data_IF_859329519400
#
_entry.id   IF_859329519400
#
_cell.length_a   1.000
_cell.length_b   1.000
_cell.length_c   1.000
_cell.angle_alpha   90.00
_cell.angle_beta   90.00
_cell.angle_gamma   90.00
#
_symmetry.space_group_name_H-M   'P 1'
#
loop_
_entity.id
_entity.type
_entity.pdbx_description
1 polymer ?
#
# COMPACT_ATOMS: atom_id res chain seq x y z
N UNK A 1 -4.89 8.40 27.39
CA UNK A 1 -6.58 8.66 27.03
C UNK A 1 -6.92 9.93 27.65
N UNK A 2 -6.43 10.56 28.51
CA UNK A 2 -7.12 11.46 28.89
C UNK A 2 -6.25 13.07 28.49
N UNK A 3 -5.36 12.87 28.44
CA UNK A 3 -4.87 13.54 27.24
C UNK A 3 -5.70 14.18 25.50
N UNK A 4 -6.13 13.12 25.29
CA UNK A 4 -7.12 13.46 23.93
C UNK A 4 -5.84 12.71 22.76
N UNK A 5 -4.50 12.25 22.99
CA UNK A 5 -3.50 12.06 21.86
C UNK A 5 -3.80 10.58 22.31
N UNK A 6 -3.96 9.38 22.99
CA UNK A 6 -3.60 8.09 22.80
C UNK A 6 -5.33 7.88 22.95
N UNK A 7 -5.62 6.75 21.84
CA UNK A 7 -6.34 5.99 22.17
C UNK A 7 -6.42 4.62 22.04
N UNK A 8 -7.41 3.31 22.50
CA UNK A 8 -6.73 2.15 22.94
C UNK A 8 -8.03 1.61 22.30
N UNK A 9 -7.36 0.74 21.32
CA UNK A 9 -8.23 -0.55 20.27
C UNK A 9 -8.17 -1.96 20.75
N UNK A 10 -9.06 -2.62 20.35
CA UNK A 10 -9.21 -4.31 20.64
C UNK A 10 -8.39 -4.84 20.19
N UNK A 11 -8.24 -5.88 20.54
CA UNK A 11 -7.54 -6.81 20.02
C UNK A 11 -7.95 -8.31 20.73
N UNK A 12 -9.00 -8.64 21.10
CA UNK A 12 -10.36 -9.60 21.77
C UNK A 12 -9.88 -9.22 22.94
N UNK A 13 -10.39 -10.09 23.91
CA UNK A 13 -10.56 -10.03 25.73
C UNK A 13 -9.67 -11.65 25.90
N UNK A 14 -10.14 -12.58 25.09
CA UNK A 14 -9.33 -13.48 25.36
C UNK A 14 -9.24 -14.55 23.95
N UNK A 15 -9.56 -13.86 22.60
CA UNK A 15 -9.54 -15.03 21.71
C UNK A 15 -7.85 -15.07 21.09
N UNK A 16 -6.73 -14.06 21.39
CA UNK A 16 -5.49 -14.28 21.14
C UNK A 16 -4.78 -15.13 21.75
N UNK A 17 -5.18 -16.76 21.58
CA UNK A 17 -4.55 -17.82 22.53
C UNK A 17 -4.55 -18.64 20.82
N UNK A 18 -2.67 -19.06 21.47
CA UNK A 18 -2.11 -20.30 20.37
C UNK A 18 -2.37 -21.38 20.01
N UNK A 19 -3.41 -21.86 20.73
CA UNK A 19 -4.47 -22.81 19.87
C UNK A 19 -5.60 -22.84 18.91
N UNK A 20 -5.49 -21.46 19.00
CA UNK A 20 -6.24 -20.61 17.63
C UNK A 20 -5.84 -20.12 16.71
N UNK A 21 -4.35 -19.93 16.80
CA UNK A 21 -3.57 -19.51 16.28
C UNK A 21 -3.45 -19.72 14.66
N UNK A 22 -3.84 -19.07 13.89
CA UNK A 22 -3.96 -19.80 12.36
C UNK A 22 -2.70 -20.28 12.04
N UNK A 23 -1.51 -19.83 12.87
CA UNK A 23 -0.28 -19.93 12.55
C UNK A 23 0.38 -21.96 12.96
N UNK A 24 -0.12 -22.05 14.51
CA UNK A 24 -0.03 -23.41 14.69
C UNK A 24 -1.41 -24.24 15.14
N UNK A 25 -2.49 -23.95 14.62
CA UNK A 25 -3.57 -24.66 14.67
C UNK A 25 -3.55 -25.54 13.41
N UNK A 26 -3.81 -26.85 13.64
CA UNK A 26 -3.90 -28.14 12.44
C UNK A 26 -4.57 -27.72 11.75
N UNK A 27 -5.75 -26.92 11.85
CA UNK A 27 -6.95 -26.60 10.84
C UNK A 27 -6.50 -24.81 10.02
N UNK A 28 -5.73 -24.32 10.37
CA UNK A 28 -5.19 -22.71 10.14
C UNK A 28 -6.22 -21.59 10.56
N UNK A 29 -7.31 -21.88 11.53
CA UNK A 29 -8.11 -21.13 12.38
C UNK A 29 -7.78 -20.79 13.42
N UNK A 30 -7.86 -19.21 13.71
CA UNK A 30 -7.29 -18.53 14.70
C UNK A 30 -8.96 -17.71 15.75
N UNK A 31 -8.54 -17.75 16.83
CA UNK A 31 -9.62 -17.24 17.79
C UNK A 31 -10.90 -16.45 17.29
N UNK A 32 -10.78 -15.40 16.51
CA UNK A 32 -11.46 -14.60 16.10
C UNK A 32 -12.65 -15.28 14.28
N UNK A 33 -11.80 -16.03 13.77
CA UNK A 33 -12.12 -16.81 12.71
C UNK A 33 -13.65 -18.14 12.90
N UNK A 34 -14.41 -17.83 12.33
CA UNK A 34 -15.18 -18.77 12.30
C UNK A 34 -14.81 -20.59 12.35
N UNK A 35 -14.99 -21.60 13.35
CA UNK A 35 -14.99 -22.37 13.41
C UNK A 35 -15.55 -23.86 12.31
N UNK A 36 -14.40 -24.43 12.04
CA UNK A 36 -15.37 -25.77 11.45
C UNK A 36 -16.65 -25.83 11.66
N UNK A 37 -17.79 -26.13 10.94
CA UNK A 37 -19.24 -26.60 11.91
C UNK A 37 -20.03 -25.51 12.32
N UNK A 38 -19.36 -24.38 13.00
CA UNK A 38 -20.12 -23.52 13.58
C UNK A 38 -21.25 -22.83 13.27
N UNK A 39 -22.53 -22.63 14.09
CA UNK A 39 -23.97 -21.75 13.27
C UNK A 39 -23.69 -20.07 13.67
N UNK A 40 -23.77 -19.41 13.10
CA UNK A 40 -24.12 -18.02 13.00
C UNK A 40 -24.04 -17.62 14.18
N UNK A 41 -25.06 -18.29 15.09
CA UNK A 41 -25.62 -17.73 16.83
C UNK A 41 -24.35 -18.38 17.07
N UNK A 42 -23.62 -19.21 17.02
CA UNK A 42 -22.40 -19.63 18.12
C UNK A 42 -21.28 -18.82 18.24
N UNK A 43 -21.21 -18.48 16.75
CA UNK A 43 -20.10 -17.86 16.55
C UNK A 43 -20.32 -16.39 16.79
N UNK A 44 -21.35 -15.73 16.92
CA UNK A 44 -21.48 -14.43 17.69
C UNK A 44 -21.66 -14.74 19.53
N UNK A 45 -21.84 -15.59 19.77
CA UNK A 45 -22.01 -15.93 21.07
C UNK A 45 -20.22 -16.18 21.54
N UNK A 46 -19.71 -16.79 20.77
CA UNK A 46 -18.34 -16.80 21.45
C UNK A 46 -17.54 -15.22 21.02
N UNK A 47 -17.05 -14.73 19.56
CA UNK A 47 -16.51 -14.12 19.18
C UNK A 47 -17.39 -12.78 19.56
N UNK A 48 -18.74 -12.45 19.64
CA UNK A 48 -19.33 -11.24 20.14
C UNK A 48 -19.22 -11.03 21.36
N UNK A 49 -19.29 -12.12 22.23
CA UNK A 49 -19.34 -12.37 23.61
C UNK A 49 -18.44 -11.43 24.18
N UNK A 50 -16.54 -11.87 23.67
CA UNK A 50 -15.49 -12.15 23.66
C UNK A 50 -15.06 -10.49 23.56
N UNK A 51 -15.80 -9.68 22.34
CA UNK A 51 -15.74 -8.62 21.64
C UNK A 51 -15.96 -7.27 22.28
N UNK A 52 -17.60 -7.96 22.82
CA UNK A 52 -18.33 -7.25 24.53
C UNK A 52 -17.48 -7.23 25.10
N UNK A 53 -16.76 -8.13 25.95
CA UNK A 53 -16.63 -8.10 27.05
C UNK A 53 -15.10 -7.32 26.94
N UNK A 54 -14.34 -7.21 26.25
CA UNK A 54 -12.95 -6.45 25.48
C UNK A 54 -13.79 -4.96 25.39
N UNK A 55 -14.62 -4.57 24.63
CA UNK A 55 -14.83 -2.74 24.57
C UNK A 55 -15.46 -2.39 25.93
N UNK A 56 -15.98 -3.29 26.66
CA UNK A 56 -16.54 -2.95 28.07
C UNK A 56 -15.25 -2.73 29.27
N UNK A 57 -14.48 -3.49 28.88
CA UNK A 57 -13.00 -3.31 29.75
C UNK A 57 -12.69 -2.18 29.39
N UNK A 58 -12.37 -1.55 28.06
CA UNK A 58 -11.71 -0.71 27.83
C UNK A 58 -12.54 0.66 28.09
N UNK A 59 -13.84 0.80 27.67
CA UNK A 59 -14.21 1.84 28.51
C UNK A 59 -14.74 2.27 29.91
N UNK A 60 -14.83 1.04 30.39
CA UNK A 60 -14.53 1.59 32.04
C UNK A 60 -13.69 2.07 32.13
N UNK A 61 -12.42 1.39 32.16
CA UNK A 61 -11.16 1.58 32.60
C UNK A 61 -10.08 2.82 32.14
N UNK A 62 -10.08 3.31 30.77
CA UNK A 62 -9.64 4.17 30.01
C UNK A 62 -10.16 5.60 29.86
N UNK A 63 -11.39 5.76 30.08
CA UNK A 63 -12.42 6.92 30.30
C UNK A 63 -12.96 7.28 28.70
N UNK A 64 -12.65 6.15 27.88
CA UNK A 64 -13.11 6.88 26.69
C UNK A 64 -14.37 6.53 26.05
N UNK A 65 -15.00 6.91 25.41
CA UNK A 65 -16.50 6.66 25.15
C UNK A 65 -16.82 5.39 24.28
N UNK A 66 -15.78 4.93 23.36
CA UNK A 66 -16.14 4.04 22.29
C UNK A 66 -15.03 3.53 21.97
N UNK A 67 -14.50 2.39 21.28
CA UNK A 67 -13.74 2.01 20.96
C UNK A 67 -14.11 1.55 19.28
N UNK A 68 -12.49 2.41 18.69
CA UNK A 68 -12.92 2.57 17.05
C UNK A 68 -12.20 1.23 16.27
N UNK A 69 -11.40 1.10 17.34
CA UNK A 69 -9.82 0.65 16.46
C UNK A 69 -9.97 -0.86 16.83
N UNK A 70 -9.89 -2.43 15.97
CA UNK A 70 -9.33 -3.13 16.23
C UNK A 70 -8.36 -3.79 15.53
N UNK A 71 -7.33 -4.84 16.13
CA UNK A 71 -6.35 -5.09 15.45
C UNK A 71 -6.65 -6.68 15.44
N UNK A 72 -6.36 -7.53 14.42
CA UNK A 72 -7.09 -8.54 14.25
C UNK A 72 -6.03 -9.80 14.38
N UNK A 73 -6.50 -10.24 15.82
CA UNK A 73 -5.01 -11.53 16.27
C UNK A 73 -4.53 -12.46 14.80
N UNK A 74 -3.27 -12.36 15.11
CA UNK A 74 -2.40 -12.85 14.00
C UNK A 74 -2.55 -11.99 12.48
N UNK A 75 -3.56 -11.39 12.44
CA UNK A 75 -3.78 -10.65 11.02
C UNK A 75 -4.46 -11.48 10.63
N UNK A 76 -5.37 -12.45 11.07
CA UNK A 76 -6.05 -13.37 10.19
C UNK A 76 -7.79 -13.29 10.57
N UNK A 77 -8.80 -12.69 10.27
CA UNK A 77 -9.97 -12.47 9.58
C UNK A 77 -11.01 -13.21 8.50
N UNK A 78 -11.95 -12.86 8.99
CA UNK A 78 -12.97 -13.51 7.65
C UNK A 78 -14.32 -12.30 7.75
N UNK A 79 -15.61 -12.59 6.90
CA UNK A 79 -16.42 -12.09 6.29
C UNK A 79 -17.52 -12.32 7.94
N UNK A 80 -17.18 -12.80 8.63
CA UNK A 80 -18.24 -12.61 9.93
C UNK A 80 -17.93 -12.09 11.07
N UNK A 81 -16.33 -11.92 11.13
CA UNK A 81 -15.57 -11.14 12.02
C UNK A 81 -15.77 -9.54 11.81
N UNK A 82 -15.68 -9.33 10.40
CA UNK A 82 -15.79 -7.76 9.42
C UNK A 82 -17.24 -7.41 10.20
N UNK A 83 -17.84 -8.36 9.81
CA UNK A 83 -19.63 -7.60 10.35
C UNK A 83 -19.72 -7.72 11.42
N UNK A 84 -19.61 -8.33 12.41
CA UNK A 84 -19.27 -8.09 13.83
C UNK A 84 -18.59 -6.36 14.64
N UNK A 85 -17.39 -6.72 14.12
CA UNK A 85 -16.93 -5.12 14.16
C UNK A 85 -17.93 -3.99 13.67
N UNK A 86 -17.96 -3.88 12.19
CA UNK A 86 -19.24 -2.85 12.15
C UNK A 86 -20.37 -2.92 12.66
N UNK A 87 -21.12 -4.45 13.19
CA UNK A 87 -22.39 -3.98 14.13
C UNK A 87 -21.91 -3.67 16.15
N UNK A 88 -20.46 -3.58 16.07
CA UNK A 88 -20.15 -2.53 17.26
C UNK A 88 -19.61 -1.47 17.31
N UNK A 89 -20.03 -1.22 16.31
CA UNK A 89 -19.32 0.46 16.12
C UNK A 89 -17.77 0.72 15.42
N UNK A 90 -16.80 -0.43 15.64
CA UNK A 90 -15.62 -0.57 15.11
C UNK A 90 -15.41 -0.11 13.79
N UNK A 91 -14.86 0.87 13.82
CA UNK A 91 -14.47 1.81 12.45
C UNK A 91 -13.67 0.89 11.65
N UNK A 92 -12.42 0.93 12.13
CA UNK A 92 -11.05 0.68 11.25
C UNK A 92 -10.60 -0.61 12.31
N UNK A 93 -9.79 -1.62 11.58
CA UNK A 93 -9.12 -2.13 11.98
C UNK A 93 -8.10 -3.01 10.95
N UNK A 94 -7.27 -3.70 11.79
CA UNK A 94 -5.57 -3.71 11.14
C UNK A 94 -5.10 -5.21 11.37
N UNK A 95 -4.21 -5.48 9.46
CA UNK A 95 -4.02 -6.61 9.44
C UNK A 95 -2.58 -6.58 10.14
N UNK A 96 -1.89 -7.75 10.09
CA UNK A 96 -0.51 -7.72 10.42
C UNK A 96 1.11 -7.27 9.32
N UNK A 97 0.05 -7.47 8.36
CA UNK A 97 1.06 -7.13 6.57
C UNK A 97 1.30 -5.76 6.88
N UNK A 98 2.84 -5.85 6.69
CA UNK A 98 3.14 -4.41 6.75
C UNK A 98 2.81 -3.77 5.32
N UNK A 99 2.49 -2.16 5.24
CA UNK A 99 2.35 -1.51 4.32
C UNK A 99 1.38 0.23 5.02
N UNK A 100 1.47 0.88 3.61
CA UNK A 100 0.64 2.06 3.88
C UNK A 100 -1.20 1.97 3.42
N UNK A 101 -2.00 2.77 3.90
CA UNK A 101 -3.55 2.24 3.52
C UNK A 101 -2.99 3.15 2.26
N UNK A 102 -4.32 2.58 1.66
CA UNK A 102 -4.47 2.76 0.25
C UNK A 102 -5.93 3.82 0.13
N UNK A 103 -6.23 4.36 -0.58
CA UNK A 103 -7.39 5.01 -0.69
C UNK A 103 -8.61 3.82 -0.82
N UNK A 104 -8.33 3.01 -1.94
CA UNK A 104 -8.83 1.48 -2.25
C UNK A 104 -9.27 0.76 -1.61
N UNK A 105 -8.72 0.48 -0.49
CA UNK A 105 -7.77 -0.34 0.90
C UNK A 105 -9.46 -0.21 2.23
N UNK A 106 -10.20 -1.54 2.19
CA UNK A 106 -11.25 -1.58 3.56
C UNK A 106 -10.76 -1.02 4.60
N UNK A 107 -11.63 -0.20 4.98
CA UNK A 107 -11.43 0.40 6.70
C UNK A 107 -10.97 -1.06 7.71
N UNK A 108 -11.54 -2.11 7.48
CA UNK A 108 -11.12 -3.43 8.07
C UNK A 108 -10.17 -4.46 7.70
N UNK A 109 -9.69 -3.92 6.65
CA UNK A 109 -8.32 -4.20 6.17
C UNK A 109 -7.00 -3.66 5.95
N UNK A 110 -6.50 -2.44 6.94
CA UNK A 110 -5.18 -1.42 7.04
C UNK A 110 -4.43 -2.15 7.04
N UNK A 111 -3.19 -2.10 6.20
CA UNK A 111 -2.35 -2.44 6.56
C UNK A 111 -1.27 -1.81 7.91
N UNK A 112 -0.91 -2.40 8.84
CA UNK A 112 0.37 -1.59 9.30
C UNK A 112 1.54 -1.69 9.74
N UNK A 113 2.22 -0.93 10.23
CA UNK A 113 3.78 -1.38 10.28
C UNK A 113 4.14 -2.00 11.78
N UNK A 114 4.54 -3.14 12.31
CA UNK A 114 5.22 -3.35 13.77
C UNK A 114 6.02 -2.64 14.14
N UNK A 115 6.04 -1.82 15.20
CA UNK A 115 7.07 -1.06 16.00
C UNK A 115 7.59 -1.82 17.46
N UNK A 116 8.67 -2.41 17.26
CA UNK A 116 9.25 -3.04 18.51
C UNK A 116 10.16 -2.07 19.21
N UNK A 117 10.57 -2.02 20.51
CA UNK A 117 11.13 -1.15 21.25
C UNK A 117 12.99 -1.41 20.72
N UNK A 118 13.30 -2.69 19.89
CA UNK A 118 14.61 -2.61 19.29
C UNK A 118 14.78 -1.54 17.99
N UNK A 119 13.45 -1.15 17.70
CA UNK A 119 13.60 -0.61 16.22
C UNK A 119 14.15 0.90 16.42
N UNK A 120 14.84 1.48 15.97
CA UNK A 120 15.24 3.01 15.91
C UNK A 120 14.34 3.93 14.85
N UNK A 121 13.94 5.16 15.72
CA UNK A 121 13.22 5.98 14.66
C UNK A 121 13.93 6.13 13.16
N UNK A 122 15.07 6.31 13.00
CA UNK A 122 15.81 6.06 11.79
C UNK A 122 15.24 5.01 11.06
N UNK A 123 14.76 3.53 11.69
CA UNK A 123 14.47 2.26 10.87
C UNK A 123 13.26 2.29 10.50
N UNK A 124 12.21 3.10 11.21
CA UNK A 124 11.00 3.14 11.32
C UNK A 124 10.63 4.14 9.88
N UNK A 125 11.72 5.18 10.29
CA UNK A 125 11.38 6.07 8.77
C UNK A 125 11.88 5.84 7.30
N UNK A 126 12.97 4.98 7.55
CA UNK A 126 13.30 4.47 6.38
C UNK A 126 12.43 3.33 5.60
N UNK A 127 11.63 2.11 6.50
CA UNK A 127 10.35 1.34 6.04
C UNK A 127 9.37 2.13 5.63
N UNK A 128 9.08 3.41 6.22
CA UNK A 128 8.00 4.27 5.80
C UNK A 128 8.26 4.86 3.99
N UNK A 129 9.47 5.41 4.26
CA UNK A 129 9.99 6.14 3.07
C UNK A 129 10.99 5.77 2.41
N UNK A 130 11.20 4.44 2.32
CA UNK A 130 12.54 3.73 1.71
C UNK A 130 11.82 3.35 0.52
N UNK A 131 13.21 3.46 -0.91
CA UNK A 131 13.20 2.77 -1.96
C UNK A 131 13.60 1.61 -2.00
N UNK A 132 12.63 0.46 -2.18
CA UNK A 132 14.17 -0.95 -2.16
C UNK A 132 14.05 -1.28 -3.78
N UNK A 133 15.26 -1.12 -4.28
CA UNK A 133 16.20 -1.93 -5.98
C UNK A 133 15.04 -2.92 -6.13
N UNK A 134 14.02 -2.52 -7.48
CA UNK A 134 13.78 -3.89 -8.03
C UNK A 134 14.13 -4.03 -9.40
N UNK A 135 13.49 -5.04 -10.17
CA UNK A 135 13.47 -5.36 -11.35
C UNK A 135 11.68 -5.29 -11.62
N UNK A 136 11.14 -4.27 -12.72
CA UNK A 136 9.75 -5.23 -13.04
C UNK A 136 10.19 -5.66 -14.27
N UNK A 137 9.73 -7.00 -14.32
CA UNK A 137 8.87 -7.55 -15.75
C UNK A 137 8.34 -7.13 -16.31
N UNK A 138 8.28 -6.82 -17.51
CA UNK A 138 7.90 -5.90 -18.32
C UNK A 138 7.47 -6.04 -19.68
N UNK A 139 6.22 -6.26 -20.58
CA UNK A 139 6.09 -6.65 -21.69
C UNK A 139 5.36 -5.59 -22.67
N UNK A 140 6.15 -4.76 -23.56
CA UNK A 140 5.77 -3.73 -24.44
C UNK A 140 4.99 -3.96 -25.73
N UNK A 141 3.79 -3.99 -25.97
CA UNK A 141 3.67 -4.41 -27.01
C UNK A 141 3.63 -6.52 -27.46
N UNK A 142 4.12 -7.15 -26.58
CA UNK A 142 4.38 -8.60 -26.68
C UNK A 142 5.94 -8.84 -26.67
N UNK A 143 6.98 -7.32 -26.56
CA UNK A 143 8.43 -7.21 -26.46
C UNK A 143 8.49 -7.21 -25.50
N UNK A 144 9.18 -8.32 -24.84
CA UNK A 144 9.57 -8.74 -22.95
C UNK A 144 10.73 -7.03 -23.04
N UNK A 145 10.51 -6.61 -22.14
CA UNK A 145 11.69 -5.79 -21.33
C UNK A 145 11.79 -5.95 -19.82
N UNK A 146 13.07 -5.61 -19.58
CA UNK A 146 12.83 -5.23 -17.53
C UNK A 146 13.65 -3.74 -17.50
N UNK A 147 12.02 -3.30 -16.72
CA UNK A 147 12.72 -2.29 -16.24
C UNK A 147 12.70 -1.85 -14.92
N UNK A 148 14.33 -0.75 -14.79
CA UNK A 148 14.53 -0.66 -13.19
C UNK A 148 14.01 -0.15 -12.32
N UNK A 149 13.27 -0.27 -11.40
CA UNK A 149 12.14 0.18 -10.72
C UNK A 149 12.81 -0.04 -8.74
N UNK A 150 12.21 0.80 -8.23
CA UNK A 150 12.19 1.29 -6.78
C UNK A 150 10.43 0.58 -6.09
N UNK A 151 10.72 -0.39 -5.23
CA UNK A 151 9.45 -0.50 -4.73
C UNK A 151 9.31 0.45 -3.64
N UNK A 152 8.26 0.63 -3.73
CA UNK A 152 8.18 2.05 -2.42
C UNK A 152 6.51 1.89 -2.03
N UNK A 153 6.20 1.32 -0.51
CA UNK A 153 4.89 1.13 0.21
C UNK A 153 3.96 0.33 -0.70
N UNK A 154 5.06 -1.19 -1.09
CA UNK A 154 4.38 -1.93 -1.69
C UNK A 154 4.40 -2.29 -2.87
N UNK A 155 4.46 -0.83 -3.74
CA UNK A 155 4.45 -0.87 -5.26
C UNK A 155 5.93 -0.44 -6.03
N UNK A 156 5.68 -0.77 -7.04
CA UNK A 156 6.92 -0.67 -8.05
C UNK A 156 6.75 0.73 -8.37
N UNK A 157 7.58 1.43 -8.69
CA UNK A 157 7.54 2.87 -9.16
C UNK A 157 8.89 2.58 -9.88
N UNK A 158 8.73 3.51 -11.42
CA UNK A 158 9.53 3.36 -12.33
C UNK A 158 10.09 5.28 -13.15
N UNK A 159 11.25 5.28 -13.24
CA UNK A 159 11.93 6.44 -13.76
C UNK A 159 11.30 7.08 -14.95
N UNK A 160 10.42 8.09 -14.65
CA UNK A 160 9.36 8.48 -15.86
C UNK A 160 10.09 8.44 -17.19
N UNK A 161 11.64 9.44 -17.22
CA UNK A 161 11.66 9.17 -18.32
C UNK A 161 12.60 7.52 -19.48
N UNK A 162 12.67 6.85 -18.17
CA UNK A 162 13.03 5.55 -18.72
C UNK A 162 11.83 4.75 -19.95
N UNK A 163 10.47 5.06 -19.41
CA UNK A 163 9.20 5.14 -19.63
C UNK A 163 8.88 5.87 -20.87
N UNK A 164 9.24 7.00 -20.46
CA UNK A 164 9.13 7.68 -22.17
C UNK A 164 10.09 7.70 -22.95
N UNK A 165 11.39 7.15 -22.78
CA UNK A 165 12.39 6.45 -23.84
C UNK A 165 12.59 5.19 -24.25
N UNK A 166 11.13 4.27 -23.75
CA UNK A 166 11.03 2.99 -24.22
C UNK A 166 9.37 3.10 -24.88
N UNK A 167 8.94 4.09 -24.57
CA UNK A 167 7.40 4.45 -25.55
C UNK A 167 7.56 5.26 -26.69
N UNK A 168 8.85 5.76 -27.33
CA UNK A 168 9.57 6.51 -27.78
C UNK A 168 9.09 6.59 -29.25
N UNK A 169 8.50 5.51 -29.85
CA UNK A 169 8.58 5.07 -31.03
C UNK A 169 7.10 4.15 -31.46
N UNK A 170 6.43 4.36 -29.95
CA UNK A 170 5.18 3.90 -30.25
C UNK A 170 3.83 5.30 -30.60
N UNK A 171 2.44 4.70 -30.44
CA UNK A 171 1.62 6.02 -30.96
C UNK A 171 1.50 6.44 -29.57
N UNK A 172 1.86 5.81 -28.38
CA UNK A 172 1.65 6.34 -27.20
C UNK A 172 2.44 6.96 -26.47
N UNK A 173 3.97 7.55 -27.64
CA UNK A 173 4.99 7.99 -26.90
C UNK A 173 4.90 9.95 -26.45
N UNK A 174 5.09 10.21 -25.51
CA UNK A 174 5.10 11.23 -24.74
C UNK A 174 6.49 11.80 -24.26
N UNK A 175 5.89 13.30 -24.43
CA UNK A 175 7.00 13.88 -23.53
C UNK A 175 7.44 14.57 -22.54
N UNK A 176 8.54 14.95 -22.08
CA UNK A 176 8.78 14.42 -20.33
C UNK A 176 9.73 15.79 -20.08
N UNK A 177 9.33 16.58 -19.43
CA UNK A 177 9.77 18.44 -19.66
C UNK A 177 9.87 18.40 -17.93
N UNK A 178 10.99 19.44 -17.46
CA UNK A 178 11.09 20.03 -16.06
C UNK A 178 10.91 21.00 -16.08
N UNK A 179 9.93 21.76 -15.37
CA UNK A 179 9.92 23.41 -15.10
C UNK A 179 10.07 23.74 -13.86
N UNK A 180 11.71 24.02 -13.95
CA UNK A 180 12.18 24.24 -12.71
C UNK A 180 11.66 25.46 -11.84
N UNK A 181 10.72 26.59 -12.66
CA UNK A 181 10.56 27.59 -11.96
C UNK A 181 9.36 27.20 -10.63
N UNK A 182 8.43 25.85 -11.09
CA UNK A 182 7.17 25.42 -10.50
C UNK A 182 7.78 24.52 -9.96
N UNK A 183 9.11 24.25 -10.19
CA UNK A 183 8.87 22.29 -9.56
C UNK A 183 8.78 21.34 -9.76
N UNK A 184 7.66 21.40 -11.03
CA UNK A 184 6.91 20.36 -11.61
C UNK A 184 7.59 19.93 -12.78
N UNK A 185 6.73 18.53 -12.82
CA UNK A 185 6.65 17.76 -13.87
C UNK A 185 5.62 18.15 -14.87
N UNK A 186 6.44 18.14 -16.22
CA UNK A 186 5.27 18.67 -17.20
C UNK A 186 5.21 17.27 -18.44
N UNK A 187 4.23 16.51 -18.24
CA UNK A 187 4.03 15.52 -19.42
C UNK A 187 3.30 15.94 -21.13
N UNK A 188 3.36 15.34 -21.92
CA UNK A 188 2.75 15.84 -23.48
C UNK A 188 2.60 14.97 -23.96
N UNK A 189 1.22 14.10 -23.98
CA UNK A 189 0.80 12.76 -24.04
C UNK A 189 0.56 12.93 -25.94
N UNK A 190 0.91 11.75 -26.89
CA UNK A 190 1.32 11.52 -27.95
C UNK A 190 2.13 12.90 -28.52
N UNK A 191 3.06 13.15 -28.06
CA UNK A 191 4.04 14.29 -28.14
C UNK A 191 5.64 13.16 -28.28
N UNK A 192 6.41 13.79 -29.61
CA UNK A 192 8.03 12.73 -29.77
C UNK A 192 8.51 13.43 -28.37
N UNK A 193 9.09 12.31 -27.70
CA UNK A 193 9.97 12.44 -26.64
C UNK A 193 11.41 12.75 -26.77
N UNK A 194 11.86 13.20 -26.47
CA UNK A 194 13.71 14.02 -26.59
C UNK A 194 14.13 13.53 -25.63
N UNK A 195 15.17 12.56 -25.84
CA UNK A 195 16.17 12.29 -24.97
C UNK A 195 17.33 13.39 -24.73
N UNK A 196 17.45 12.90 -23.23
CA UNK A 196 18.48 14.25 -22.65
C UNK A 196 19.69 13.80 -21.88
N UNK A 197 19.78 12.58 -22.13
CA UNK A 197 21.03 11.47 -21.75
C UNK A 197 20.94 10.74 -20.14
N UNK A 198 20.10 11.11 -19.18
CA UNK A 198 19.39 10.73 -18.42
C UNK A 198 18.58 9.41 -18.27
N UNK A 199 18.31 9.10 -19.54
CA UNK A 199 17.65 7.71 -19.04
C UNK A 199 18.38 6.41 -19.18
N UNK A 200 17.81 5.38 -18.84
CA UNK A 200 18.90 4.04 -18.86
C UNK A 200 20.05 4.20 -18.00
N UNK A 201 20.10 5.17 -17.02
CA UNK A 201 21.13 5.19 -15.97
C UNK A 201 21.25 3.69 -15.04
N UNK A 202 22.23 3.39 -14.74
CA UNK A 202 22.59 2.82 -13.54
C UNK A 202 21.77 3.06 -12.18
N UNK A 203 20.63 2.24 -11.93
CA UNK A 203 20.04 2.22 -10.49
C UNK A 203 21.15 1.88 -9.51
N UNK A 204 20.54 2.24 -8.05
CA UNK A 204 21.82 2.02 -7.16
C UNK A 204 20.91 0.59 -6.82
N UNK A 205 22.12 -0.82 -6.64
CA UNK A 205 21.35 -1.86 -5.43
C UNK A 205 20.99 -1.55 -3.86
N UNK A 206 21.52 -0.65 -3.56
CA UNK A 206 21.54 0.47 -1.98
C UNK A 206 19.60 0.25 -2.08
N UNK A 207 18.98 0.52 -0.71
CA UNK A 207 18.30 1.27 -0.36
C UNK A 207 18.15 2.29 -0.38
N UNK A 208 16.74 2.89 -0.78
CA UNK A 208 17.26 5.07 -0.80
C UNK A 208 16.53 5.38 0.24
N UNK A 209 16.91 5.99 0.34
CA UNK A 209 15.34 7.25 0.76
C UNK A 209 14.59 8.08 -0.56
N UNK A 210 13.28 8.55 0.09
CA UNK A 210 12.61 8.71 -0.94
C UNK A 210 12.07 10.49 -0.59
N UNK A 211 11.95 11.61 -1.43
CA UNK A 211 11.91 12.53 -1.67
C UNK A 211 10.23 12.24 -1.75
N UNK A 212 8.35 12.28 -1.35
CA UNK A 212 7.48 12.46 -1.83
C UNK A 212 7.50 14.28 -2.97
N UNK A 213 6.90 14.26 -3.70
CA UNK A 213 6.85 15.54 -4.68
C UNK A 213 5.72 15.52 -3.74
N UNK A 214 5.49 17.20 -3.58
CA UNK A 214 4.48 18.04 -3.01
C UNK A 214 3.65 18.30 -4.13
N UNK A 215 4.03 18.76 -5.55
CA UNK A 215 3.52 19.95 -6.21
C UNK A 215 3.27 18.69 -7.09
N UNK A 216 1.73 19.30 -7.83
CA UNK A 216 1.29 18.30 -9.06
C UNK A 216 2.28 18.21 -10.11
N UNK A 217 2.09 16.96 -10.51
CA UNK A 217 2.64 16.58 -12.15
C UNK A 217 1.42 17.25 -13.56
N UNK A 218 1.67 18.15 -13.69
CA UNK A 218 0.92 18.54 -15.43
C UNK A 218 0.91 17.78 -16.22
N UNK A 219 0.25 17.46 -17.07
CA UNK A 219 -0.09 16.61 -17.94
C UNK A 219 -0.64 17.40 -19.23
N UNK A 220 -0.89 17.63 -19.91
CA UNK A 220 -1.30 18.73 -21.32
C UNK A 220 -2.06 19.74 -20.64
N UNK A 221 -0.70 20.10 -19.76
CA UNK A 221 -1.54 21.60 -18.85
C UNK A 221 -2.45 21.54 -18.03
N UNK A 222 -2.67 19.94 -17.55
CA UNK A 222 -3.86 19.96 -16.50
C UNK A 222 -3.32 19.64 -15.49
N UNK A 223 -3.13 20.02 -14.28
CA UNK A 223 -2.73 19.91 -12.75
C UNK A 223 -3.72 18.04 -12.52
N UNK A 224 -2.47 17.27 -11.91
CA UNK A 224 -2.96 16.35 -11.25
C UNK A 224 -2.03 15.70 -9.89
N UNK A 225 -2.69 15.53 -8.95
CA UNK A 225 -2.18 14.90 -7.68
C UNK A 225 -1.68 13.74 -7.66
N UNK A 226 -0.62 13.31 -8.24
CA UNK A 226 -0.26 11.98 -8.22
C UNK A 226 0.64 11.78 -7.56
N UNK A 227 0.99 10.00 -6.78
CA UNK A 227 2.01 9.89 -5.73
C UNK A 227 3.22 9.64 -7.21
N UNK A 228 3.82 10.84 -6.80
CA UNK A 228 5.44 10.63 -7.39
C UNK A 228 6.89 10.73 -6.23
N UNK A 229 7.55 10.15 -6.85
CA UNK A 229 8.78 10.31 -5.87
C UNK A 229 9.97 10.65 -6.44
N UNK A 230 10.93 11.43 -5.93
CA UNK A 230 12.38 11.50 -6.28
C UNK A 230 13.73 10.65 -5.46
N UNK A 231 14.27 10.29 -6.16
CA UNK A 231 15.07 9.00 -5.70
C UNK A 231 16.61 9.59 -6.37
N UNK A 232 17.39 10.06 -6.18
CA UNK A 232 19.21 10.35 -6.14
C UNK A 232 18.78 11.30 -7.45
N UNK A 233 17.67 12.28 -7.54
CA UNK A 233 17.48 13.15 -8.42
C UNK A 233 16.76 13.07 -9.83
N UNK A 234 15.79 12.01 -9.55
CA UNK A 234 15.11 11.14 -10.71
C UNK A 234 14.00 10.96 -10.20
N UNK A 235 12.72 11.56 -10.78
CA UNK A 235 11.20 11.11 -10.57
C UNK A 235 10.70 9.93 -11.16
N UNK A 236 10.15 9.02 -10.23
CA UNK A 236 9.64 7.89 -9.83
C UNK A 236 8.12 8.08 -9.49
N UNK A 237 7.19 7.20 -11.22
CA UNK A 237 6.19 6.99 -10.68
C UNK A 237 5.68 6.02 -11.01
N UNK A 238 4.23 5.25 -10.46
CA UNK A 238 3.76 4.10 -11.18
C UNK A 238 3.22 4.20 -12.30
N UNK A 239 3.62 2.80 -12.99
CA UNK A 239 3.23 2.73 -14.43
C UNK A 239 1.88 2.97 -14.86
N UNK A 240 0.86 2.51 -14.09
CA UNK A 240 -0.63 2.86 -14.26
C UNK A 240 -0.49 4.18 -14.15
N UNK A 241 -0.36 4.78 -13.13
CA UNK A 241 -0.54 6.51 -13.13
C UNK A 241 0.14 7.26 -14.18
N UNK A 242 1.23 6.83 -14.86
CA UNK A 242 1.41 7.34 -16.10
C UNK A 242 0.85 7.08 -17.38
N UNK A 243 0.32 5.87 -17.70
CA UNK A 243 -0.66 5.08 -18.51
C UNK A 243 -1.73 6.19 -18.74
N UNK A 244 -2.54 6.31 -17.62
CA UNK A 244 -3.78 7.14 -17.47
C UNK A 244 -3.29 8.85 -17.65
N UNK A 245 -2.34 9.26 -17.38
CA UNK A 245 -1.96 10.41 -17.90
C UNK A 245 -1.27 10.75 -19.50
N UNK A 246 -0.46 9.60 -20.04
CA UNK A 246 -0.20 9.71 -21.25
C UNK A 246 -0.63 8.42 -22.32
N UNK A 247 -2.00 8.04 -21.77
CA UNK A 247 -3.01 7.37 -23.26
C UNK A 247 -2.12 6.01 -23.45
N UNK A 248 -1.31 5.54 -22.11
CA UNK A 248 -1.43 3.79 -23.03
C UNK A 248 -1.94 3.11 -21.72
N UNK A 249 -2.17 1.65 -21.98
CA UNK A 249 -2.52 0.88 -21.11
C UNK A 249 -1.68 -0.21 -20.49
N UNK A 250 -1.84 -0.18 -18.71
CA UNK A 250 -1.20 -1.26 -18.28
C UNK A 250 -2.28 -1.91 -17.31
N UNK A 251 -1.62 -3.35 -17.61
CA UNK A 251 -2.16 -4.47 -17.00
C UNK A 251 -1.10 -5.27 -16.75
N UNK A 252 -1.50 -6.46 -16.13
CA UNK A 252 -0.83 -7.84 -14.86
C UNK A 252 -1.27 -8.89 -15.65
N UNK A 253 -0.26 -9.97 -15.70
CA UNK A 253 -0.12 -11.20 -15.91
C UNK A 253 0.33 -11.59 -14.98
N UNK A 254 -0.71 -12.36 -14.32
CA UNK A 254 -0.62 -13.34 -12.86
C UNK A 254 0.57 -14.46 -13.36
N UNK A 255 0.24 -15.36 -14.13
CA UNK A 255 0.85 -16.33 -14.80
C UNK A 255 2.55 -15.94 -15.04
N UNK A 256 2.77 -14.94 -15.82
CA UNK A 256 3.90 -14.72 -16.07
C UNK A 256 5.04 -13.78 -15.06
N UNK A 257 3.95 -13.19 -14.10
CA UNK A 257 4.28 -12.02 -12.55
C UNK A 257 4.96 -10.91 -13.83
N UNK A 258 4.43 -10.55 -14.88
CA UNK A 258 4.69 -9.66 -15.73
C UNK A 258 3.78 -8.23 -16.08
N UNK A 259 4.35 -7.13 -15.93
CA UNK A 259 3.49 -5.77 -16.36
C UNK A 259 3.27 -5.67 -18.00
N UNK A 260 1.77 -5.98 -18.24
CA UNK A 260 1.73 -5.51 -19.68
C UNK A 260 1.14 -4.10 -20.43
N UNK A 261 1.99 -4.15 -21.16
CA UNK A 261 2.35 -2.44 -21.55
C UNK A 261 1.45 -2.28 -23.04
N UNK A 262 0.31 -1.68 -23.16
CA UNK A 262 -0.35 -1.75 -24.74
C UNK A 262 -0.06 -0.04 -25.06
N UNK A 263 0.57 0.24 -26.03
CA UNK A 263 1.04 1.67 -26.30
C UNK A 263 0.96 1.49 -27.96
#
# INVERSE_FOLDING_TARGET
>A
VSSGIVEIGSHTYNLHNPQYSGMSAPNGINGVMRLPGESQSAYRTRVGGDLQTSIQLITQNSGQQKVLYFSYPFGAYDRWMQTLLNEKGILVSTLTEPGRAKPSVSLHQMPRYRITMQQSVSSLLRQTSAAYPALANTSVNGHAVVLPAYRIGGNNYVRVRDVAMLLKDTPSSFDVQWNKSLNQVELRSFSPYTPNGTENKPMSSEIRTVKSLTEPTVADGVQHMIAAYNVDGYTYYKLRSLGDLCGFQVDWDDASQTVLITA
#
